data_IF_859433664713
#
_entry.id   IF_859433664713
#
_cell.length_a   1.000
_cell.length_b   1.000
_cell.length_c   1.000
_cell.angle_alpha   90.00
_cell.angle_beta   90.00
_cell.angle_gamma   90.00
#
_symmetry.space_group_name_H-M   'P 1'
#
loop_
_entity.id
_entity.type
_entity.pdbx_description
1 polymer ?
#
# COMPACT_ATOMS: atom_id res chain seq x y z
N UNK A 1 12.36 -28.09 6.98
CA UNK A 1 11.52 -26.35 5.86
C UNK A 1 11.73 -27.34 4.64
N UNK A 2 10.26 -27.40 3.90
CA UNK A 2 10.23 -27.55 2.50
C UNK A 2 11.12 -26.12 1.65
N UNK A 3 11.66 -27.13 0.41
CA UNK A 3 12.50 -26.27 -0.42
C UNK A 3 11.47 -25.20 -1.07
N UNK A 4 11.82 -24.04 -0.77
CA UNK A 4 10.83 -22.72 -1.34
C UNK A 4 10.32 -22.94 -2.59
N UNK A 5 11.26 -23.45 -3.61
CA UNK A 5 11.45 -23.87 -5.32
C UNK A 5 10.19 -25.23 -5.22
N UNK A 6 9.85 -26.08 -4.30
CA UNK A 6 9.13 -26.93 -4.52
C UNK A 6 7.64 -26.56 -4.48
N UNK A 7 7.53 -26.04 -2.86
CA UNK A 7 6.41 -24.98 -2.39
C UNK A 7 5.90 -24.52 -3.83
N UNK A 8 6.81 -23.41 -4.75
CA UNK A 8 6.25 -22.86 -6.07
C UNK A 8 5.88 -23.47 -6.97
N UNK A 9 6.36 -25.00 -7.47
CA UNK A 9 6.31 -25.65 -7.83
C UNK A 9 4.68 -26.49 -7.63
N UNK A 10 4.67 -26.75 -6.63
CA UNK A 10 3.44 -27.34 -6.36
C UNK A 10 1.82 -26.34 -6.21
N UNK A 11 2.32 -25.35 -5.62
CA UNK A 11 1.35 -23.90 -5.59
C UNK A 11 0.92 -23.42 -7.06
N UNK A 12 1.63 -23.81 -8.01
CA UNK A 12 1.68 -22.90 -9.25
C UNK A 12 1.12 -23.98 -10.31
N UNK A 13 1.36 -25.08 -9.86
CA UNK A 13 0.54 -26.42 -10.60
C UNK A 13 -0.70 -26.53 -10.28
N UNK A 14 -1.45 -26.49 -9.18
CA UNK A 14 -2.98 -26.47 -8.31
C UNK A 14 -3.35 -25.44 -9.47
N UNK A 15 -2.45 -24.04 -9.41
CA UNK A 15 -3.30 -22.84 -10.07
C UNK A 15 -3.49 -23.15 -11.42
N UNK A 16 -2.16 -23.74 -12.08
CA UNK A 16 -2.77 -23.32 -13.53
C UNK A 16 -3.93 -24.78 -14.16
N UNK A 17 -4.33 -25.50 -13.50
CA UNK A 17 -5.12 -26.25 -13.41
C UNK A 17 -6.37 -25.69 -13.41
N UNK A 18 -6.35 -24.89 -12.72
CA UNK A 18 -7.86 -24.05 -11.70
C UNK A 18 -8.36 -23.61 -13.14
N UNK A 19 -9.06 -23.66 -13.68
CA UNK A 19 -9.84 -22.98 -15.00
C UNK A 19 -10.64 -21.80 -14.40
N UNK A 20 -11.56 -21.79 -13.24
CA UNK A 20 -12.43 -21.29 -12.77
C UNK A 20 -11.33 -19.73 -12.34
N UNK A 21 -10.76 -20.17 -11.41
CA UNK A 21 -9.84 -19.39 -11.19
C UNK A 21 -8.84 -18.38 -12.34
N UNK A 22 -8.82 -19.05 -13.17
CA UNK A 22 -8.03 -18.40 -14.44
C UNK A 22 -8.99 -17.27 -15.19
N UNK A 23 -10.19 -18.03 -14.91
CA UNK A 23 -11.45 -17.04 -15.68
C UNK A 23 -11.72 -15.88 -15.20
N UNK A 24 -11.58 -16.13 -13.50
CA UNK A 24 -12.00 -14.88 -12.91
C UNK A 24 -10.80 -13.86 -12.98
N UNK A 25 -9.79 -14.41 -12.52
CA UNK A 25 -8.41 -13.30 -12.83
C UNK A 25 -8.47 -12.74 -14.44
N UNK A 26 -8.13 -13.47 -15.09
CA UNK A 26 -8.48 -12.40 -16.82
C UNK A 26 -9.46 -11.84 -16.81
N UNK A 27 -10.72 -11.86 -16.32
CA UNK A 27 -11.78 -11.35 -16.56
C UNK A 27 -11.23 -9.76 -15.69
N UNK A 28 -10.64 -9.95 -14.56
CA UNK A 28 -11.02 -8.56 -13.90
C UNK A 28 -9.66 -7.94 -14.53
N UNK A 29 -8.53 -8.83 -14.67
CA UNK A 29 -7.74 -8.15 -15.22
C UNK A 29 -7.90 -7.31 -17.12
N UNK A 30 -8.74 -7.99 -17.53
CA UNK A 30 -9.29 -7.94 -18.90
C UNK A 30 -10.31 -6.18 -18.54
N UNK A 31 -10.77 -5.70 -17.57
CA UNK A 31 -11.35 -4.42 -17.30
C UNK A 31 -10.28 -3.44 -16.88
N UNK A 32 -9.17 -3.71 -16.23
CA UNK A 32 -7.78 -2.83 -16.19
C UNK A 32 -7.40 -2.63 -17.68
N UNK A 33 -7.22 -3.76 -18.71
CA UNK A 33 -6.28 -3.35 -19.88
C UNK A 33 -7.71 -2.55 -20.84
N UNK A 34 -8.61 -2.60 -20.81
CA UNK A 34 -10.25 -1.86 -21.34
C UNK A 34 -9.68 0.08 -21.10
N UNK A 35 -9.63 -0.17 -19.84
CA UNK A 35 -9.33 1.27 -19.22
C UNK A 35 -7.96 2.07 -19.58
N UNK A 36 -6.80 1.33 -19.00
CA UNK A 36 -5.63 1.64 -19.48
C UNK A 36 -5.10 2.54 -20.17
N UNK A 37 -5.78 2.24 -21.60
CA UNK A 37 -5.36 2.86 -22.78
C UNK A 37 -6.33 4.36 -23.30
N UNK A 38 -7.78 4.23 -22.19
CA UNK A 38 -8.13 5.67 -22.32
C UNK A 38 -7.67 6.95 -21.19
N UNK A 39 -7.01 6.28 -20.46
CA UNK A 39 -6.28 7.07 -19.46
C UNK A 39 -5.02 7.46 -20.22
N UNK A 40 -4.79 6.92 -20.35
CA UNK A 40 -3.28 7.11 -21.26
C UNK A 40 -3.93 8.39 -22.25
N UNK A 41 -4.76 8.46 -22.21
CA UNK A 41 -4.90 9.82 -23.62
C UNK A 41 -4.79 11.08 -23.08
N UNK A 42 -4.51 11.00 -21.99
CA UNK A 42 -4.82 12.76 -20.79
C UNK A 42 -2.59 12.85 -21.63
N UNK A 43 -2.11 11.78 -21.37
CA UNK A 43 -0.88 12.73 -22.15
C UNK A 43 -0.54 12.64 -23.45
N UNK A 44 -0.13 13.49 -23.66
CA UNK A 44 0.36 14.33 -25.10
C UNK A 44 1.56 12.76 -25.44
N UNK A 45 2.16 12.94 -24.89
CA UNK A 45 3.69 11.75 -25.10
C UNK A 45 3.70 10.88 -23.81
N UNK A 46 3.12 9.65 -23.70
CA UNK A 46 3.11 8.90 -22.35
C UNK A 46 4.23 8.45 -22.22
N UNK A 47 5.17 8.07 -23.52
CA UNK A 47 6.66 8.03 -23.32
C UNK A 47 7.64 9.12 -23.06
N UNK A 48 7.21 9.76 -23.00
CA UNK A 48 8.35 11.08 -22.79
C UNK A 48 7.49 11.07 -20.94
N UNK A 49 6.51 11.24 -21.37
CA UNK A 49 5.86 11.91 -19.41
C UNK A 49 6.57 10.24 -18.17
N UNK A 50 7.00 8.66 -19.53
CA UNK A 50 7.75 7.62 -18.41
C UNK A 50 9.46 8.04 -18.50
N UNK A 51 9.94 8.53 -19.41
CA UNK A 51 10.95 8.69 -19.24
C UNK A 51 11.61 10.23 -18.35
N UNK A 52 10.65 10.92 -18.19
CA UNK A 52 10.88 12.00 -17.49
C UNK A 52 10.56 11.71 -15.68
N UNK A 53 9.75 10.28 -15.51
CA UNK A 53 9.54 9.66 -14.62
C UNK A 53 10.59 9.09 -13.93
N UNK A 54 11.61 8.66 -14.57
CA UNK A 54 12.12 7.46 -14.85
C UNK A 54 13.44 8.77 -14.04
N UNK A 55 13.49 9.43 -14.88
CA UNK A 55 15.13 10.75 -14.67
C UNK A 55 14.78 11.09 -13.20
N UNK A 56 13.59 11.63 -13.18
CA UNK A 56 12.93 11.82 -11.62
C UNK A 56 13.74 11.23 -10.83
N UNK A 57 13.19 10.30 -10.68
CA UNK A 57 13.39 8.86 -9.86
C UNK A 57 15.03 8.29 -9.55
N UNK A 58 15.56 8.53 -10.75
CA UNK A 58 17.07 8.17 -10.72
C UNK A 58 18.14 9.14 -10.15
N UNK A 59 17.66 10.87 -10.37
CA UNK A 59 17.59 11.80 -9.81
C UNK A 59 17.93 11.60 -7.91
N UNK A 60 16.76 11.40 -7.75
CA UNK A 60 16.14 11.29 -6.16
C UNK A 60 17.34 10.08 -5.58
N UNK A 61 17.32 9.03 -6.29
CA UNK A 61 18.14 7.81 -6.37
C UNK A 61 19.65 8.20 -5.62
N UNK A 62 20.09 9.11 -7.23
CA UNK A 62 21.63 9.47 -6.75
C UNK A 62 22.34 10.14 -5.54
N UNK A 63 21.17 10.43 -5.06
CA UNK A 63 21.12 11.62 -4.45
C UNK A 63 20.62 11.57 -2.85
N UNK A 64 19.98 10.25 -2.72
CA UNK A 64 19.15 9.93 -1.67
C UNK A 64 19.44 10.09 0.03
N UNK A 65 20.83 9.86 0.08
CA UNK A 65 21.77 10.29 1.40
C UNK A 65 21.08 11.59 1.73
N UNK A 66 21.34 12.51 0.57
CA UNK A 66 20.88 14.42 0.82
C UNK A 66 19.40 14.14 1.19
N UNK A 67 19.02 14.18 0.25
CA UNK A 67 17.37 13.90 0.03
C UNK A 67 16.35 13.10 1.43
N UNK A 68 17.05 12.44 1.95
CA UNK A 68 16.56 11.88 3.34
C UNK A 68 16.56 12.44 4.09
N UNK A 69 18.11 12.99 4.24
CA UNK A 69 18.32 14.00 5.31
C UNK A 69 17.53 15.21 5.72
N UNK A 70 17.00 16.31 4.05
CA UNK A 70 16.54 16.93 3.93
C UNK A 70 15.25 16.66 4.49
N UNK A 71 14.32 15.40 4.11
CA UNK A 71 12.91 15.16 4.53
C UNK A 71 12.85 15.44 6.07
N UNK A 72 14.25 14.60 6.53
CA UNK A 72 14.30 14.63 8.11
C UNK A 72 13.99 15.91 8.55
N UNK A 73 14.81 16.78 8.09
CA UNK A 73 14.83 18.20 8.66
C UNK A 73 13.52 18.92 8.61
N UNK A 74 12.74 18.45 7.52
CA UNK A 74 11.56 19.54 7.05
C UNK A 74 10.65 18.75 7.90
N UNK A 75 9.95 17.57 8.22
CA UNK A 75 9.72 16.70 8.78
C UNK A 75 9.12 17.11 10.24
N UNK A 76 10.59 17.25 10.91
CA UNK A 76 10.69 17.56 12.60
C UNK A 76 10.61 19.30 12.40
N UNK A 77 10.64 20.23 11.40
CA UNK A 77 10.18 21.12 11.68
C UNK A 77 8.90 21.34 11.64
N UNK A 78 7.99 20.19 11.05
CA UNK A 78 6.36 20.57 10.93
C UNK A 78 6.03 19.33 12.36
N UNK A 79 6.95 19.15 12.95
CA UNK A 79 6.57 18.72 14.32
C UNK A 79 6.31 17.14 14.44
N UNK A 80 6.88 16.45 13.47
CA UNK A 80 6.34 14.96 13.18
C UNK A 80 7.36 14.53 13.32
N UNK A 81 7.62 13.05 14.00
CA UNK A 81 9.14 12.24 14.03
C UNK A 81 9.66 11.86 13.09
N UNK A 82 10.93 11.02 12.90
CA UNK A 82 11.81 10.25 12.06
C UNK A 82 12.22 9.52 12.50
N UNK A 83 12.30 7.81 12.27
CA UNK A 83 12.78 6.98 12.50
C UNK A 83 13.34 6.47 11.64
N UNK A 84 14.69 5.73 11.97
CA UNK A 84 15.26 4.92 10.82
C UNK A 84 15.28 3.59 11.21
N UNK A 85 15.09 2.36 10.04
CA UNK A 85 14.97 1.27 10.26
C UNK A 85 15.63 0.68 8.93
N UNK A 86 16.90 0.13 9.55
CA UNK A 86 17.41 -0.77 8.44
C UNK A 86 16.71 -2.42 8.08
N UNK A 87 16.38 -2.86 9.26
CA UNK A 87 16.08 -4.16 9.20
C UNK A 87 14.38 -3.98 9.62
N UNK A 88 13.46 -5.23 8.97
CA UNK A 88 12.40 -5.49 9.82
C UNK A 88 12.05 -5.46 10.55
N UNK A 89 12.86 -6.10 11.41
CA UNK A 89 12.90 -6.15 12.89
C UNK A 89 13.11 -4.72 13.79
N UNK A 90 14.04 -4.22 13.28
CA UNK A 90 13.83 -2.48 13.85
C UNK A 90 13.01 -1.90 13.71
N UNK A 91 12.28 -1.74 12.47
CA UNK A 91 10.84 -0.99 12.68
C UNK A 91 9.76 -1.64 13.39
N UNK A 92 9.70 -3.02 13.18
CA UNK A 92 8.89 -3.74 14.48
C UNK A 92 8.98 -3.32 15.80
N UNK A 93 10.16 -3.15 16.25
CA UNK A 93 10.60 -2.71 17.74
C UNK A 93 10.07 -1.32 17.92
N UNK A 94 9.99 0.00 16.97
CA UNK A 94 10.15 0.76 16.85
C UNK A 94 8.21 1.15 16.81
N UNK A 95 7.44 0.12 16.09
CA UNK A 95 5.50 0.15 16.13
C UNK A 95 5.91 -0.24 17.38
N UNK A 96 5.99 -1.38 17.92
CA UNK A 96 5.89 -1.80 19.08
C UNK A 96 6.27 -0.87 20.26
N UNK A 97 6.58 -0.06 20.15
CA UNK A 97 7.75 0.60 21.38
C UNK A 97 6.60 1.89 20.86
N UNK A 98 6.42 3.00 19.90
CA UNK A 98 5.05 3.47 19.98
C UNK A 98 3.29 3.32 20.91
N UNK A 99 3.34 1.86 20.04
CA UNK A 99 1.87 1.06 20.60
C UNK A 99 2.14 0.80 21.76
N UNK A 100 3.20 0.52 22.70
CA UNK A 100 3.49 0.24 24.13
C UNK A 100 3.06 1.28 24.86
N UNK A 101 3.50 2.39 24.41
CA UNK A 101 3.77 3.94 24.80
C UNK A 101 2.35 4.71 24.57
N UNK A 102 1.19 4.23 23.74
CA UNK A 102 0.04 4.71 23.70
C UNK A 102 -1.29 3.62 24.69
N UNK A 103 -0.33 2.44 25.05
CA UNK A 103 -1.60 1.76 25.59
C UNK A 103 -2.41 1.07 24.42
N UNK A 104 -1.65 1.22 23.36
CA UNK A 104 -2.96 0.88 22.02
C UNK A 104 -3.28 -0.64 22.19
N UNK A 105 -4.18 -0.91 21.69
CA UNK A 105 -5.01 -2.23 21.67
C UNK A 105 -5.16 -2.74 20.21
N UNK A 106 -5.45 -1.36 19.51
CA UNK A 106 -6.28 -1.28 18.24
C UNK A 106 -5.20 -0.88 17.83
N UNK A 107 -4.80 -1.29 16.29
CA UNK A 107 -4.13 -0.25 15.04
C UNK A 107 -5.24 -0.72 13.79
N UNK A 108 -5.77 0.35 13.12
CA UNK A 108 -6.65 0.62 11.86
C UNK A 108 -5.14 0.98 10.74
N UNK A 109 -5.18 -0.09 9.59
CA UNK A 109 -4.14 -0.36 9.21
C UNK A 109 -4.85 0.25 7.36
N UNK A 110 -4.47 1.18 6.76
CA UNK A 110 -4.58 1.09 5.16
C UNK A 110 -3.71 0.68 4.55
N UNK A 111 -4.09 -0.20 3.03
CA UNK A 111 -3.36 -1.01 2.24
C UNK A 111 -1.69 -0.03 2.36
N UNK A 112 -0.72 -1.22 2.65
CA UNK A 112 0.68 -0.85 2.11
C UNK A 112 1.22 -1.89 2.08
N UNK A 113 2.00 -1.90 0.85
CA UNK A 113 3.10 -3.05 0.25
C UNK A 113 3.89 -2.98 1.05
N UNK A 114 4.80 -2.28 2.00
CA UNK A 114 5.56 -2.37 2.91
C UNK A 114 5.55 -2.96 4.23
N UNK A 115 4.21 -2.81 4.65
CA UNK A 115 3.42 -3.15 5.33
C UNK A 115 3.39 -4.76 5.78
N UNK A 116 2.77 -5.68 4.43
CA UNK A 116 2.68 -6.85 3.64
C UNK A 116 4.37 -7.43 3.87
N UNK A 117 5.23 -6.66 2.91
CA UNK A 117 6.50 -6.70 3.19
C UNK A 117 7.44 -6.96 4.78
N UNK A 118 6.98 -6.33 5.53
CA UNK A 118 7.37 -6.82 6.74
C UNK A 118 6.52 -7.25 7.80
N UNK A 119 5.37 -8.49 7.11
CA UNK A 119 4.33 -8.92 7.95
C UNK A 119 3.99 -8.08 9.20
N UNK A 120 3.67 -6.97 9.25
CA UNK A 120 3.16 -6.03 10.29
C UNK A 120 1.56 -6.39 11.00
N UNK A 121 1.04 -7.17 9.90
CA UNK A 121 -0.37 -7.56 10.74
C UNK A 121 0.09 -9.15 11.92
N UNK A 122 0.82 -9.90 11.40
CA UNK A 122 1.50 -10.94 12.00
C UNK A 122 2.16 -10.59 13.18
N UNK A 123 2.79 -9.75 13.26
CA UNK A 123 3.73 -9.16 14.18
C UNK A 123 2.92 -8.46 15.37
N UNK A 124 1.86 -7.62 15.21
CA UNK A 124 1.06 -7.14 16.09
C UNK A 124 0.00 -7.98 16.84
N UNK A 125 -0.45 -9.26 15.82
CA UNK A 125 -1.10 -10.13 16.57
C UNK A 125 -0.77 -11.20 17.37
N UNK A 126 0.52 -10.84 17.38
CA UNK A 126 1.88 -12.14 18.22
C UNK A 126 2.01 -11.21 19.64
N UNK A 127 1.82 -9.85 18.93
CA UNK A 127 1.77 -9.09 20.62
C UNK A 127 0.87 -8.61 21.65
N UNK A 128 -0.62 -9.43 20.61
CA UNK A 128 -2.08 -8.94 21.30
C UNK A 128 -2.33 -7.48 21.04
N UNK A 129 -1.82 -6.97 20.06
CA UNK A 129 -2.77 -5.93 19.08
C UNK A 129 -3.43 -5.93 17.95
N UNK A 130 -4.62 -6.11 18.12
CA UNK A 130 -5.88 -6.09 17.13
C UNK A 130 -5.18 -5.16 15.68
N UNK A 131 -4.81 -6.02 14.71
CA UNK A 131 -4.71 -4.83 13.51
C UNK A 131 -5.78 -5.28 12.29
N UNK A 132 -6.05 -3.88 12.46
CA UNK A 132 -7.26 -3.86 11.30
C UNK A 132 -6.97 -3.42 9.60
N UNK A 133 -7.09 -3.99 9.03
CA UNK A 133 -7.34 -3.70 7.62
C UNK A 133 -8.35 -2.42 6.47
N UNK A 134 -8.41 -1.42 6.37
CA UNK A 134 -9.43 -0.65 6.04
C UNK A 134 -9.74 -0.80 4.65
N UNK A 135 -8.80 -1.04 3.53
CA UNK A 135 -8.90 -1.17 2.35
C UNK A 135 -10.13 -2.74 2.17
N UNK A 136 -11.12 -2.24 1.16
CA UNK A 136 -11.96 -3.06 1.66
C UNK A 136 -11.45 -4.57 1.25
N UNK A 137 -10.91 -4.72 0.02
CA UNK A 137 -10.27 -5.56 -0.55
C UNK A 137 -9.49 -6.49 0.42
N UNK A 138 -8.36 -5.85 1.28
CA UNK A 138 -7.24 -6.27 2.39
C UNK A 138 -8.35 -7.21 3.74
N UNK A 139 -9.28 -6.51 3.43
CA UNK A 139 -10.33 -6.41 4.86
C UNK A 139 -10.98 -7.48 4.65
N UNK A 140 -11.49 -7.72 3.59
CA UNK A 140 -12.00 -9.41 2.35
C UNK A 140 -10.62 -10.36 3.33
N UNK A 141 -9.40 -10.10 2.03
CA UNK A 141 -8.75 -11.19 2.53
C UNK A 141 -8.16 -11.96 4.29
N UNK A 142 -8.18 -10.13 5.25
CA UNK A 142 -7.56 -10.68 6.60
C UNK A 142 -9.28 -11.57 6.65
N UNK A 143 -10.14 -11.26 6.35
CA UNK A 143 -11.35 -12.34 7.19
C UNK A 143 -11.21 -13.74 6.74
N UNK A 144 -10.56 -13.74 5.46
CA UNK A 144 -10.39 -15.41 4.82
C UNK A 144 -9.23 -16.04 5.45
N UNK A 145 -8.25 -14.97 5.91
CA UNK A 145 -6.82 -15.27 6.37
C UNK A 145 -5.90 -15.83 5.45
N UNK A 146 -5.96 -14.82 4.06
CA UNK A 146 -4.89 -15.16 2.68
C UNK A 146 -4.13 -13.22 3.10
N UNK A 147 -3.17 -13.23 1.70
CA UNK A 147 -2.53 -12.85 2.05
C UNK A 147 -3.17 -11.61 0.45
N UNK A 148 -2.73 -10.38 0.64
CA UNK A 148 -3.00 -9.49 -1.18
C UNK A 148 -3.16 -10.79 -1.83
N UNK A 149 -3.77 -10.36 -2.99
CA UNK A 149 -3.79 -11.36 -3.87
C UNK A 149 -3.00 -10.41 -5.37
N UNK A 150 -3.32 -9.04 -5.00
CA UNK A 150 -2.66 -8.55 -5.90
C UNK A 150 -2.50 -6.44 -5.83
N UNK A 151 -1.34 -5.56 -6.32
CA UNK A 151 -1.22 -4.30 -5.41
C UNK A 151 -2.34 -3.92 -5.24
N UNK A 152 -2.96 -3.42 -6.33
CA UNK A 152 -4.02 -2.39 -6.68
C UNK A 152 -5.16 -3.14 -5.95
N UNK A 153 -5.65 -4.12 -6.22
CA UNK A 153 -7.40 -5.07 -5.79
C UNK A 153 -6.63 -6.07 -5.09
N UNK A 154 -6.43 -6.28 -3.71
CA UNK A 154 -6.29 -7.35 -2.88
C UNK A 154 -7.42 -8.56 -3.45
N UNK A 155 -8.43 -8.76 -3.27
CA UNK A 155 -9.64 -9.24 -3.82
C UNK A 155 -9.35 -9.69 -4.99
N UNK A 156 -8.79 -9.52 -6.03
CA UNK A 156 -9.08 -9.50 -7.28
C UNK A 156 -9.69 -10.94 -7.60
N UNK A 157 -9.13 -12.16 -7.06
CA UNK A 157 -9.36 -13.65 -7.49
C UNK A 157 -10.39 -13.97 -6.80
N UNK A 158 -11.05 -13.24 -6.14
CA UNK A 158 -12.83 -13.46 -5.05
C UNK A 158 -13.93 -12.96 -6.20
N UNK A 159 -15.00 -13.97 -6.32
CA UNK A 159 -16.37 -13.56 -6.81
C UNK A 159 -17.17 -12.65 -5.38
N UNK A 160 -18.50 -12.42 -6.33
CA UNK A 160 -19.49 -11.24 -5.12
C UNK A 160 -19.67 -12.83 -4.43
N UNK A 161 -19.46 -13.97 -5.04
CA UNK A 161 -20.06 -14.68 -3.76
C UNK A 161 -18.62 -15.25 -3.05
N UNK A 162 -18.13 -15.43 -3.45
CA UNK A 162 -17.07 -15.73 -2.78
C UNK A 162 -16.91 -14.75 -0.99
N UNK A 163 -17.31 -13.26 -1.56
CA UNK A 163 -17.03 -12.40 -0.47
C UNK A 163 -18.48 -12.51 0.06
N UNK A 164 -19.66 -12.62 -0.21
CA UNK A 164 -20.67 -12.87 0.46
C UNK A 164 -20.53 -14.00 1.36
N UNK A 165 -19.87 -15.62 1.04
CA UNK A 165 -19.78 -16.56 1.96
C UNK A 165 -18.31 -15.97 3.13
N UNK A 166 -17.97 -15.10 2.47
CA UNK A 166 -16.69 -14.47 3.68
C UNK A 166 -16.95 -13.99 5.29
N UNK A 167 -18.03 -13.01 4.25
CA UNK A 167 -19.16 -11.83 5.10
C UNK A 167 -20.16 -13.27 6.23
N UNK A 168 -20.56 -13.89 5.43
CA UNK A 168 -21.75 -14.90 6.38
C UNK A 168 -20.60 -15.53 7.36
N UNK A 169 -19.79 -15.94 7.43
CA UNK A 169 -18.84 -16.91 8.25
C UNK A 169 -18.31 -15.88 9.61
N UNK A 170 -18.00 -14.45 8.65
CA UNK A 170 -17.21 -13.89 9.97
C UNK A 170 -18.22 -12.88 10.60
N UNK A 171 -19.54 -12.26 10.14
CA UNK A 171 -20.09 -11.00 10.19
C UNK A 171 -20.91 -11.46 9.90
N UNK A 172 -22.04 -12.73 9.78
CA UNK A 172 -23.09 -13.71 10.34
C UNK A 172 -23.98 -12.44 9.39
N UNK A 173 -23.84 -11.92 7.98
CA UNK A 173 -24.68 -11.10 7.31
C UNK A 173 -25.49 -12.54 6.32
N UNK A 174 -26.53 -12.29 5.22
CA UNK A 174 -27.38 -13.10 4.78
C UNK A 174 -26.47 -13.33 3.36
N UNK A 175 -26.51 -14.56 2.79
CA UNK A 175 -25.92 -14.79 1.67
C UNK A 175 -25.94 -14.15 0.24
N UNK A 176 -27.43 -13.35 -0.05
CA UNK A 176 -27.60 -13.14 -1.27
C UNK A 176 -27.98 -11.54 -1.13
N UNK A 177 -26.80 -11.12 -0.40
CA UNK A 177 -26.62 -9.38 -0.15
C UNK A 177 -25.96 -9.16 -1.78
N UNK A 178 -26.28 -8.03 -2.47
CA UNK A 178 -25.62 -7.53 -3.49
C UNK A 178 -24.21 -6.94 -2.84
N UNK A 179 -23.41 -6.37 -4.19
CA UNK A 179 -22.37 -5.73 -3.71
C UNK A 179 -22.38 -4.31 -2.60
N UNK A 180 -23.42 -3.51 -3.33
CA UNK A 180 -23.37 -2.70 -2.25
C UNK A 180 -23.72 -2.70 -1.20
N UNK A 181 -24.56 -3.49 -0.89
CA UNK A 181 -24.94 -4.30 0.68
C UNK A 181 -23.42 -4.31 1.55
N UNK A 182 -22.94 -5.59 0.25
CA UNK A 182 -21.76 -5.72 0.92
C UNK A 182 -20.77 -4.39 1.92
N UNK A 183 -20.56 -4.09 0.94
CA UNK A 183 -19.74 -2.88 0.97
C UNK A 183 -20.30 -1.88 2.53
N UNK A 184 -21.73 -1.58 2.27
CA UNK A 184 -22.27 -1.27 3.59
C UNK A 184 -21.71 -1.77 4.32
N UNK A 185 -22.22 -3.06 4.99
CA UNK A 185 -21.88 -3.87 6.42
C UNK A 185 -20.20 -3.70 6.32
N UNK A 186 -19.06 -3.65 5.36
CA UNK A 186 -18.24 -3.13 5.46
C UNK A 186 -17.94 -2.00 6.27
N UNK A 187 -18.35 -1.05 6.23
CA UNK A 187 -18.48 0.21 6.45
C UNK A 187 -18.79 0.74 7.50
N UNK A 188 -20.26 -0.56 8.07
CA UNK A 188 -20.76 -0.45 9.33
C UNK A 188 -19.56 -1.24 10.11
N UNK A 189 -19.15 -1.26 10.00
CA UNK A 189 -17.57 -2.23 11.22
C UNK A 189 -16.95 -1.43 11.04
N UNK A 190 -16.19 -1.13 9.95
CA UNK A 190 -14.75 -0.61 9.59
C UNK A 190 -15.12 1.21 10.60
N UNK A 191 -16.11 1.98 10.45
CA UNK A 191 -16.26 3.26 10.93
C UNK A 191 -16.17 2.98 12.64
N UNK A 192 -16.67 1.92 13.54
CA UNK A 192 -16.40 1.92 14.67
C UNK A 192 -14.86 1.97 14.81
N UNK A 193 -14.18 0.97 14.09
CA UNK A 193 -12.57 0.18 13.90
C UNK A 193 -11.64 1.86 14.10
N UNK A 194 -12.16 2.83 13.31
CA UNK A 194 -11.24 3.97 12.93
C UNK A 194 -11.63 4.76 14.04
N UNK A 195 -12.60 5.10 14.49
CA UNK A 195 -13.27 5.74 16.14
C UNK A 195 -12.61 5.48 17.19
N UNK A 196 -12.26 4.26 17.49
CA UNK A 196 -12.05 3.19 18.53
C UNK A 196 -10.35 3.16 18.46
N UNK A 197 -9.95 3.12 17.25
CA UNK A 197 -8.65 2.96 17.23
C UNK A 197 -7.48 3.49 17.62
N UNK A 198 -6.24 3.45 18.50
CA UNK A 198 -5.61 4.30 19.09
C UNK A 198 -4.30 4.99 18.04
N UNK A 199 -3.91 4.18 17.05
CA UNK A 199 -3.05 4.13 16.53
C UNK A 199 -3.33 3.98 14.52
N UNK A 200 -3.38 4.53 13.95
CA UNK A 200 -3.55 4.39 12.59
C UNK A 200 -1.88 4.51 12.00
N UNK A 201 -2.04 3.42 11.19
CA UNK A 201 -0.87 3.27 10.00
C UNK A 201 -1.48 3.20 8.86
N UNK A 202 -0.55 3.49 7.80
CA UNK A 202 -0.41 3.78 6.39
C UNK A 202 1.24 3.65 6.04
N UNK A 203 1.11 3.73 4.80
CA UNK A 203 2.37 3.47 3.98
C UNK A 203 2.41 5.10 3.29
N UNK A 204 3.42 5.52 2.52
CA UNK A 204 3.02 6.19 1.35
C UNK A 204 3.57 6.10 0.40
N UNK A 205 3.26 6.53 -1.31
CA UNK A 205 3.36 6.45 -2.45
C UNK A 205 4.85 7.12 -2.63
N UNK A 206 4.56 8.70 -2.40
CA UNK A 206 5.81 9.25 -2.41
C UNK A 206 6.43 9.93 -0.69
N UNK A 207 7.63 10.15 -0.60
CA UNK A 207 8.29 10.97 -0.01
C UNK A 207 8.86 12.37 -0.64
N UNK A 208 8.73 13.07 -0.14
CA UNK A 208 8.64 14.77 -0.77
C UNK A 208 10.11 15.78 0.28
N UNK A 209 10.66 15.48 -0.33
CA UNK A 209 12.08 15.98 0.67
C UNK A 209 11.91 17.69 1.20
N UNK A 210 11.25 18.33 -0.12
CA UNK A 210 11.36 19.80 -0.07
C UNK A 210 10.61 20.25 1.07
N UNK A 211 8.97 19.68 1.35
CA UNK A 211 8.16 20.18 2.10
C UNK A 211 8.45 19.22 3.44
N UNK A 212 8.81 18.51 3.46
CA UNK A 212 9.10 17.22 5.07
C UNK A 212 7.74 16.60 4.66
N UNK A 213 7.26 16.23 3.82
CA UNK A 213 6.07 15.41 3.85
C UNK A 213 6.07 14.18 2.80
N UNK A 214 4.82 13.43 3.23
CA UNK A 214 4.33 12.40 2.41
C UNK A 214 3.00 12.41 1.27
N UNK A 215 3.37 11.76 0.29
CA UNK A 215 1.84 11.67 -0.48
C UNK A 215 1.20 10.66 -0.56
N UNK A 216 0.22 10.02 -0.82
CA UNK A 216 -0.71 8.75 -0.56
C UNK A 216 -1.89 9.19 -1.67
N UNK A 217 -2.08 8.23 -2.12
CA UNK A 217 -2.93 8.38 -3.14
C UNK A 217 -4.18 7.06 -3.01
N UNK A 218 -5.49 7.16 -3.29
CA UNK A 218 -6.22 6.21 -3.00
C UNK A 218 -7.66 6.21 -3.62
N UNK A 219 -8.67 5.51 -3.63
CA UNK A 219 -10.22 5.43 -4.20
C UNK A 219 -11.15 5.53 -3.30
N UNK A 220 -10.36 4.62 -1.92
CA UNK A 220 -11.59 4.68 -1.20
C UNK A 220 -11.54 5.56 0.41
N UNK A 221 -11.03 6.19 0.75
CA UNK A 221 -10.85 7.61 1.96
C UNK A 221 -10.35 6.55 3.27
N UNK A 222 -10.00 5.27 2.94
CA UNK A 222 -9.22 4.12 3.72
C UNK A 222 -7.77 5.13 5.11
N UNK A 223 -6.99 5.49 3.74
CA UNK A 223 -5.90 5.93 4.41
C UNK A 223 -6.04 7.42 4.72
N UNK A 224 -6.76 8.07 4.85
CA UNK A 224 -7.14 9.50 5.12
C UNK A 224 -7.92 9.28 6.37
N UNK A 225 -9.03 8.32 6.72
CA UNK A 225 -9.15 7.91 8.14
C UNK A 225 -8.52 7.63 8.63
N UNK A 226 -7.69 6.17 8.30
CA UNK A 226 -6.57 5.97 9.31
C UNK A 226 -5.70 6.49 9.67
N UNK A 227 -5.27 7.74 8.58
CA UNK A 227 -4.45 8.64 9.21
C UNK A 227 -4.86 10.58 10.14
N UNK A 228 -6.68 10.08 9.96
CA UNK A 228 -6.97 11.60 10.80
C UNK A 228 -7.51 11.32 12.15
N UNK A 229 -8.25 10.40 12.17
CA UNK A 229 -8.62 9.73 13.18
C UNK A 229 -8.29 9.36 14.59
N UNK A 230 -6.92 8.27 14.45
CA UNK A 230 -6.13 7.66 15.82
C UNK A 230 -5.86 9.40 15.65
N UNK A 231 -5.14 9.50 17.17
CA UNK A 231 -4.50 10.60 17.88
C UNK A 231 -3.08 10.09 17.55
N UNK A 232 -2.50 8.87 16.90
CA UNK A 232 -1.21 8.69 16.49
C UNK A 232 -1.53 8.15 15.22
N UNK A 233 -0.50 8.77 14.21
CA UNK A 233 -0.12 8.33 13.18
C UNK A 233 1.35 7.58 12.61
N UNK A 234 1.07 6.66 12.06
CA UNK A 234 2.79 5.92 11.99
C UNK A 234 2.54 5.61 10.61
N UNK A 235 3.59 6.02 10.12
CA UNK A 235 3.95 5.87 8.31
C UNK A 235 4.68 4.96 8.18
N UNK A 236 5.18 4.24 7.56
CA UNK A 236 6.19 2.83 6.86
C UNK A 236 6.50 3.09 5.21
N UNK A 237 7.59 3.31 5.12
CA UNK A 237 7.92 3.69 3.82
C UNK A 237 9.11 3.28 3.57
N UNK A 238 9.34 2.64 1.91
CA UNK A 238 10.75 2.50 2.31
C UNK A 238 11.14 3.98 1.38
N UNK A 239 12.61 3.78 1.78
CA UNK A 239 13.80 5.00 1.31
C UNK A 239 13.54 5.58 -0.26
N UNK A 240 13.25 4.24 -0.77
CA UNK A 240 13.03 4.67 -2.28
C UNK A 240 12.19 5.17 -2.97
N UNK A 241 11.30 5.71 -1.90
CA UNK A 241 9.73 6.35 -1.98
C UNK A 241 10.01 8.14 -2.51
N UNK A 242 11.33 8.53 -2.64
CA UNK A 242 11.74 9.91 -2.67
C UNK A 242 11.17 10.38 -4.02
N UNK A 243 10.83 11.31 -4.24
CA UNK A 243 11.12 11.99 -5.45
C UNK A 243 11.14 13.87 -5.14
N UNK A 244 11.99 13.91 -6.10
CA UNK A 244 12.83 15.93 -5.87
C UNK A 244 12.26 16.97 -4.93
N UNK A 245 10.42 16.97 -5.70
CA UNK A 245 9.79 18.29 -5.77
C UNK A 245 8.29 17.89 -5.40
N UNK A 246 7.91 18.56 -4.52
CA UNK A 246 6.22 18.40 -4.67
C UNK A 246 5.82 18.68 -5.95
N UNK A 247 6.29 19.44 -6.81
CA UNK A 247 6.10 19.67 -8.52
C UNK A 247 5.75 18.30 -9.40
N UNK A 248 6.93 17.37 -8.88
CA UNK A 248 7.17 16.04 -9.62
C UNK A 248 5.56 15.00 -9.11
N UNK A 249 4.91 15.63 -7.94
CA UNK A 249 3.25 14.84 -8.07
C UNK A 249 2.75 15.33 -9.26
N UNK A 250 2.27 16.20 -9.52
CA UNK A 250 1.89 16.58 -11.29
C UNK A 250 2.13 15.61 -12.75
N UNK A 251 3.15 14.33 -12.20
CA UNK A 251 3.88 13.71 -13.27
C UNK A 251 3.54 12.33 -12.82
N UNK A 252 3.90 12.01 -11.14
CA UNK A 252 4.26 10.61 -10.81
C UNK A 252 2.20 10.51 -10.57
N UNK A 253 1.52 11.43 -10.02
CA UNK A 253 0.12 11.03 -9.80
C UNK A 253 -0.42 10.87 -10.84
N UNK A 254 -0.73 11.11 -12.18
CA UNK A 254 -1.50 10.73 -13.14
C UNK A 254 -0.85 9.51 -13.94
N UNK A 255 0.85 9.33 -13.84
CA UNK A 255 0.95 7.92 -13.82
C UNK A 255 0.46 6.68 -13.55
N UNK A 256 0.59 6.85 -11.99
CA UNK A 256 0.28 5.85 -11.21
C UNK A 256 -1.13 5.51 -11.03
N UNK A 257 -2.10 6.48 -11.34
CA UNK A 257 -3.56 6.52 -11.37
C UNK A 257 -3.80 5.98 -12.87
N UNK A 258 -3.43 6.34 -14.25
CA UNK A 258 -3.01 5.59 -15.12
C UNK A 258 -2.86 4.09 -15.43
N UNK A 259 -1.64 3.45 -14.77
CA UNK A 259 -1.16 2.42 -14.82
C UNK A 259 -1.86 1.89 -14.08
N UNK A 260 -2.19 1.62 -12.53
CA UNK A 260 -2.95 1.14 -11.73
C UNK A 260 -4.70 0.81 -11.86
N UNK A 261 -5.11 2.05 -12.48
CA UNK A 261 -6.85 1.66 -12.70
C UNK A 261 -7.35 2.89 -13.49
N UNK A 262 -6.77 3.03 -14.65
CA UNK A 262 -6.99 3.51 -16.25
C UNK A 262 -7.28 5.08 -15.51
N UNK A 263 -7.68 5.34 -14.35
CA UNK A 263 -8.02 6.70 -14.08
C UNK A 263 -7.15 7.72 -14.65
N UNK A 264 -7.75 9.14 -14.52
CA UNK A 264 -6.72 10.40 -14.95
C UNK A 264 -6.05 10.69 -13.76
N UNK A 265 -6.74 11.26 -12.62
CA UNK A 265 -6.10 11.10 -11.35
C UNK A 265 -7.24 9.79 -9.94
N UNK A 266 -6.69 9.38 -9.48
CA UNK A 266 -7.19 9.12 -7.95
C UNK A 266 -8.47 10.44 -7.65
N UNK A 267 -9.04 9.23 -6.83
CA UNK A 267 -9.87 10.22 -5.94
C UNK A 267 -9.72 11.14 -4.88
N UNK A 268 -8.91 10.52 -3.85
CA UNK A 268 -8.12 11.24 -3.48
C UNK A 268 -6.93 10.40 -3.24
N UNK A 269 -6.36 12.46 -3.26
CA UNK A 269 -4.76 12.89 -3.25
C UNK A 269 -4.21 13.58 -2.07
N UNK A 270 -3.97 12.69 -1.42
CA UNK A 270 -3.59 14.06 0.20
C UNK A 270 -1.92 13.93 0.30
N UNK A 271 -1.43 14.90 0.78
CA UNK A 271 -0.40 15.40 1.12
C UNK A 271 -0.63 16.08 2.72
N UNK A 272 0.53 14.86 3.62
CA UNK A 272 0.74 15.36 4.64
C UNK A 272 1.82 15.42 5.62
N UNK A 273 1.85 16.56 5.87
CA UNK A 273 3.23 17.31 6.43
C UNK A 273 3.81 16.95 7.93
N UNK A 274 2.47 16.59 8.58
CA UNK A 274 2.88 16.03 10.22
C UNK A 274 1.79 15.98 10.92
N UNK A 275 1.54 16.10 12.23
CA UNK A 275 0.87 15.81 12.93
C UNK A 275 -0.58 17.02 13.18
N UNK A 276 -1.46 17.61 13.27
CA UNK A 276 -2.19 18.37 13.85
C UNK A 276 -1.15 19.39 14.51
N UNK A 277 -1.95 21.08 13.81
CA UNK A 277 -1.19 22.43 14.52
C UNK A 277 -2.62 22.90 15.61
N UNK A 278 -1.85 23.88 16.09
CA UNK A 278 -2.45 24.41 17.56
C UNK A 278 -3.92 24.54 17.16
N UNK A 279 -4.14 25.28 15.95
CA UNK A 279 -5.32 25.98 15.31
C UNK A 279 -6.08 24.58 14.21
N UNK A 280 -5.65 23.49 14.32
CA UNK A 280 -6.87 22.45 13.73
C UNK A 280 -7.48 21.57 14.59
N UNK A 281 -8.15 21.96 14.42
CA UNK A 281 -9.77 20.79 15.59
C UNK A 281 -9.16 19.49 14.97
N UNK A 282 -9.06 18.73 14.36
CA UNK A 282 -8.64 17.25 13.77
C UNK A 282 -7.26 16.70 13.42
N UNK A 283 -7.38 15.95 13.28
CA UNK A 283 -6.33 15.09 12.89
C UNK A 283 -5.14 14.59 14.08
N UNK A 284 -4.07 13.50 14.08
CA UNK A 284 -3.61 13.41 14.92
C UNK A 284 -2.64 13.93 15.53
N UNK A 285 -2.50 13.79 16.76
CA UNK A 285 -1.54 14.36 17.95
C UNK A 285 0.17 14.07 17.85
N UNK A 286 -0.04 12.76 17.28
CA UNK A 286 1.54 12.76 16.86
C UNK A 286 1.53 11.97 15.98
N UNK A 287 2.64 12.47 14.70
CA UNK A 287 3.24 11.72 13.46
C UNK A 287 4.52 10.98 13.15
N UNK A 288 4.77 9.73 13.32
CA UNK A 288 6.02 9.27 12.80
C UNK A 288 5.97 8.72 11.58
N UNK A 289 7.39 8.75 10.70
CA UNK A 289 7.67 8.53 9.44
C UNK A 289 8.41 7.46 10.19
N UNK A 290 8.37 6.27 9.67
CA UNK A 290 9.32 5.34 9.79
C UNK A 290 10.13 4.87 8.34
N UNK A 291 11.21 5.42 8.00
CA UNK A 291 12.04 4.97 6.75
C UNK A 291 12.63 3.70 7.02
N UNK A 292 12.35 2.82 6.05
CA UNK A 292 12.71 1.52 6.01
C UNK A 292 13.67 1.25 4.94
N UNK A 293 15.26 0.80 4.93
CA UNK A 293 15.98 0.13 4.18
C UNK A 293 15.23 -1.04 4.13
N UNK A 294 15.25 -2.04 4.56
CA UNK A 294 15.14 -3.33 4.49
C UNK A 294 16.12 -4.00 3.01
N UNK A 295 17.18 -3.61 2.51
CA UNK A 295 18.08 -4.09 1.97
C UNK A 295 18.02 -2.81 0.39
N UNK A 296 17.70 -1.99 0.45
CA UNK A 296 16.90 -1.32 -0.57
C UNK A 296 18.55 -0.67 -0.82
N UNK A 297 19.44 -0.26 -0.08
CA UNK A 297 21.23 0.81 -0.49
C UNK A 297 21.80 -0.52 -1.12
N UNK A 298 21.35 -2.17 -0.68
CA UNK A 298 22.35 -2.86 -1.27
C UNK A 298 21.51 -3.04 -2.97
N UNK A 299 20.52 -2.96 -3.02
CA UNK A 299 19.99 -2.61 -4.41
C UNK A 299 20.40 -1.69 -5.28
N UNK A 300 20.43 -0.71 -4.67
CA UNK A 300 21.02 0.97 -5.30
C UNK A 300 22.64 0.75 -5.69
N UNK A 301 23.03 -0.09 -4.54
CA UNK A 301 24.74 0.07 -5.16
C UNK A 301 24.96 -1.09 -6.33
N UNK A 302 24.06 -2.19 -7.05
CA UNK A 302 23.94 -2.74 -7.97
C UNK A 302 23.67 -2.26 -9.33
N UNK A 303 24.22 -2.26 -10.27
CA UNK A 303 24.42 -1.90 -11.32
C UNK A 303 23.33 -1.91 -12.56
N UNK A 304 23.17 -3.33 -11.69
CA UNK A 304 21.61 -4.00 -12.78
C UNK A 304 20.22 -3.95 -11.83
N UNK A 305 20.40 -4.06 -10.71
CA UNK A 305 19.57 -4.35 -10.28
C UNK A 305 18.69 -2.51 -9.69
N UNK A 306 19.66 -1.59 -9.51
CA UNK A 306 18.99 -0.46 -9.34
C UNK A 306 17.90 0.25 -9.83
N UNK A 307 17.52 -0.10 -10.87
CA UNK A 307 16.47 0.45 -11.56
C UNK A 307 15.22 0.18 -11.14
N UNK A 308 15.38 -1.70 -10.25
CA UNK A 308 13.76 -1.58 -9.98
C UNK A 308 13.36 -0.61 -8.73
N UNK A 309 14.46 0.50 -8.13
CA UNK A 309 14.29 1.45 -7.23
C UNK A 309 12.98 2.10 -7.99
N UNK A 310 13.01 2.30 -9.25
CA UNK A 310 12.07 3.62 -9.93
C UNK A 310 10.85 3.14 -9.68
N UNK A 311 10.17 1.88 -9.06
CA UNK A 311 9.49 1.70 -9.59
C UNK A 311 8.25 2.15 -8.37
N UNK A 312 6.97 2.55 -9.16
CA UNK A 312 6.05 3.25 -8.43
C UNK A 312 4.94 2.15 -7.60
N UNK A 313 4.96 1.50 -8.23
CA UNK A 313 4.25 0.80 -7.41
C UNK A 313 2.66 0.12 -7.98
N UNK A 314 2.47 1.01 -9.49
CA UNK A 314 1.48 1.15 -9.96
C UNK A 314 0.65 -0.35 -9.85
N UNK A 315 1.00 -1.49 -10.31
CA UNK A 315 0.74 -3.00 -10.65
C UNK A 315 0.36 -3.50 -11.85
N UNK A 316 0.71 -2.09 -12.97
CA UNK A 316 0.70 -2.44 -14.75
C UNK A 316 1.38 -4.03 -14.89
N UNK A 317 2.39 -3.94 -14.67
CA UNK A 317 3.39 -5.24 -14.79
C UNK A 317 2.81 -6.82 -14.79
N UNK A 318 1.47 -6.75 -13.21
CA UNK A 318 1.18 -7.71 -12.85
C UNK A 318 0.11 -7.85 -14.04
N UNK A 319 -0.71 -6.98 -14.35
CA UNK A 319 -1.73 -6.66 -15.01
C UNK A 319 -1.62 -7.32 -16.91
N UNK A 320 -0.05 -6.90 -17.10
CA UNK A 320 0.57 -7.58 -18.22
C UNK A 320 1.78 -9.18 -18.16
N UNK A 321 1.88 -9.57 -17.25
CA UNK A 321 1.89 -10.92 -16.82
C UNK A 321 1.39 -11.96 -17.65
N UNK A 322 1.85 -13.07 -18.70
CA UNK A 322 1.58 -13.85 -18.57
C UNK A 322 0.93 -15.08 -17.38
N UNK A 323 2.75 -14.75 -17.13
CA UNK A 323 2.61 -16.29 -15.59
C UNK A 323 2.01 -15.95 -14.76
N UNK A 324 1.58 -14.57 -14.41
CA UNK A 324 0.53 -13.84 -13.40
C UNK A 324 -0.91 -14.07 -13.80
N UNK A 325 -1.54 -13.96 -15.00
CA UNK A 325 -2.43 -14.04 -15.68
C UNK A 325 -3.02 -16.11 -15.10
N UNK A 326 -1.74 -16.54 -15.30
CA UNK A 326 -1.75 -18.49 -15.20
C UNK A 326 -1.49 -18.76 -13.95
N UNK A 327 -1.33 -18.04 -12.90
CA UNK A 327 -0.81 -18.86 -11.44
C UNK A 327 -1.31 -17.95 -10.46
N UNK A 328 -1.27 -16.38 -10.72
CA UNK A 328 -2.21 -15.69 -9.90
C UNK A 328 -1.15 -15.31 -8.83
N UNK A 329 -1.38 -14.26 -7.72
CA UNK A 329 -0.64 -13.54 -6.81
C UNK A 329 -0.41 -14.38 -5.92
N UNK A 330 -1.09 -15.38 -5.06
CA UNK A 330 -0.29 -16.22 -4.12
C UNK A 330 0.94 -16.85 -4.41
N UNK A 331 0.66 -17.57 -5.56
CA UNK A 331 1.87 -18.31 -6.29
C UNK A 331 2.61 -17.55 -6.87
N UNK A 332 3.10 -16.70 -7.42
CA UNK A 332 3.89 -16.06 -8.25
C UNK A 332 4.74 -15.00 -7.72
N UNK A 333 4.22 -14.84 -6.11
CA UNK A 333 4.72 -13.96 -5.11
C UNK A 333 4.54 -12.52 -5.84
N UNK A 334 4.15 -11.28 -4.86
CA UNK A 334 4.16 -10.20 -5.49
C UNK A 334 5.52 -9.24 -5.66
N UNK A 335 5.77 -8.20 -6.17
CA UNK A 335 7.05 -7.36 -6.25
C UNK A 335 7.32 -6.44 -4.74
N UNK A 336 7.34 -6.92 -3.73
CA UNK A 336 8.33 -6.26 -2.74
C UNK A 336 9.38 -5.87 -3.10
#
# INVERSE_FOLDING_TARGET
MSNPASVFKEKSFVKAVDLSHRKTINHNIGKYNAVVPLGKKQFSDINFAREKAKHAKWKALESLDVQLEKFEINFLRNGGKVIWAETIEQAHEAILRICKEKNCKTVVKSKSMVTEEIHLNDFLEKNGIDSIESDLGEYIQQLDNEPPYHIVTPAMHKSKEDVARVFHEHLHTPLDLTPEELTLVAREKLRKKYAEAEVGVTGANFIIPETGSIAVTENEGNARLSASFPKTHIVITGIEKVIPSLHDLALFWPLLSTYGTGQQVTVYNSIISGPRQSTEMDGPDEMYVILLDNGRTNILQDPVSRESLYCIRCGACLNACPVYKNIGGHSYGTTY
#
